data_IF_183230325123
#
_entry.id   IF_183230325123
#
_cell.length_a   1.000
_cell.length_b   1.000
_cell.length_c   1.000
_cell.angle_alpha   90.00
_cell.angle_beta   90.00
_cell.angle_gamma   90.00
#
_symmetry.space_group_name_H-M   'P 1'
#
loop_
_entity.id
_entity.type
_entity.pdbx_description
1 polymer ?
#
# COMPACT_ATOMS: atom_id res chain seq x y z
N UNK A 1 12.50 -4.77 3.58
CA UNK A 1 11.80 -2.96 2.92
C UNK A 1 12.70 -2.31 4.19
N UNK A 2 12.89 -0.88 3.42
CA UNK A 2 13.01 0.24 4.86
C UNK A 2 12.41 1.15 4.66
N UNK A 3 11.46 1.59 6.02
CA UNK A 3 10.51 2.48 6.01
C UNK A 3 11.00 3.54 6.88
N UNK A 4 10.56 4.58 6.70
CA UNK A 4 10.50 5.86 7.82
C UNK A 4 9.23 6.56 8.12
N UNK A 5 8.93 6.86 9.07
CA UNK A 5 7.63 7.47 9.34
C UNK A 5 8.38 8.76 10.20
N UNK A 6 7.67 10.00 10.10
CA UNK A 6 7.92 11.46 10.80
C UNK A 6 6.46 11.39 11.71
N UNK A 7 7.70 11.51 12.76
CA UNK A 7 5.81 11.34 14.31
C UNK A 7 5.83 12.66 15.00
N UNK A 8 4.72 13.33 15.46
CA UNK A 8 5.02 14.25 16.31
C UNK A 8 4.38 13.71 17.61
N UNK A 9 5.21 13.76 19.02
CA UNK A 9 5.73 13.61 20.08
C UNK A 9 4.54 12.15 20.90
N UNK A 10 3.27 12.93 20.87
CA UNK A 10 1.85 12.31 20.93
C UNK A 10 1.90 10.74 20.40
N UNK A 11 2.36 11.10 19.14
CA UNK A 11 2.17 9.47 17.78
C UNK A 11 3.26 9.03 18.03
N UNK A 12 4.28 9.51 18.60
CA UNK A 12 6.17 8.59 18.59
C UNK A 12 5.30 7.87 20.23
N UNK A 13 4.84 8.55 21.04
CA UNK A 13 4.39 7.58 22.14
C UNK A 13 3.91 6.48 22.18
N UNK A 14 2.38 6.72 21.35
CA UNK A 14 2.01 5.61 21.06
C UNK A 14 1.91 4.89 20.47
N UNK A 15 3.13 4.97 19.33
CA UNK A 15 4.11 4.04 18.21
C UNK A 15 5.05 3.37 19.32
N UNK A 16 5.67 4.18 20.48
CA UNK A 16 6.54 3.18 21.34
C UNK A 16 5.71 1.83 22.47
N UNK A 17 4.40 2.20 22.37
CA UNK A 17 3.22 1.73 23.16
C UNK A 17 2.60 0.39 22.55
N UNK A 18 2.41 0.64 21.06
CA UNK A 18 2.18 -0.01 20.35
C UNK A 18 3.32 -1.21 19.83
N UNK A 19 4.32 -0.79 20.22
CA UNK A 19 5.19 -1.56 19.36
C UNK A 19 5.78 -3.08 20.35
N UNK A 20 5.79 -1.91 21.61
CA UNK A 20 5.74 -3.24 22.99
C UNK A 20 4.88 -3.96 22.69
N UNK A 21 3.63 -3.47 22.94
CA UNK A 21 2.56 -4.04 23.51
C UNK A 21 1.59 -5.28 22.75
N UNK A 22 1.53 -4.82 21.33
CA UNK A 22 0.70 -5.12 20.41
C UNK A 22 1.18 -6.01 19.72
N UNK A 23 2.60 -5.58 19.20
CA UNK A 23 3.62 -6.37 18.39
C UNK A 23 5.06 -7.42 18.74
N UNK A 24 5.27 -7.22 20.14
CA UNK A 24 5.89 -8.48 20.84
C UNK A 24 7.45 -7.77 20.58
N UNK A 25 7.67 -6.16 20.97
CA UNK A 25 8.71 -5.66 20.08
C UNK A 25 8.91 -6.07 18.69
N UNK A 26 8.15 -5.82 17.93
CA UNK A 26 8.35 -6.24 16.76
C UNK A 26 8.23 -7.59 15.90
N UNK A 27 8.08 -8.74 17.07
CA UNK A 27 7.89 -9.97 16.57
C UNK A 27 6.96 -10.39 15.90
N UNK A 28 5.92 -10.04 16.09
CA UNK A 28 4.58 -10.00 15.95
C UNK A 28 3.77 -10.04 14.35
N UNK A 29 3.07 -10.37 13.32
CA UNK A 29 2.51 -10.03 12.10
C UNK A 29 1.49 -8.70 12.91
N UNK A 30 1.29 -7.85 11.86
CA UNK A 30 0.73 -6.96 12.16
C UNK A 30 0.20 -6.39 10.54
N UNK A 31 -0.79 -5.46 9.97
CA UNK A 31 -1.35 -4.76 9.10
C UNK A 31 -0.58 -3.56 8.56
N UNK A 32 -0.28 -2.79 7.46
CA UNK A 32 0.00 -1.98 7.15
C UNK A 32 -0.55 -1.84 5.81
N UNK A 33 -1.11 -0.39 5.37
CA UNK A 33 -1.02 -0.05 4.06
C UNK A 33 0.00 0.48 3.04
N UNK A 34 0.37 -0.56 2.07
CA UNK A 34 1.44 -0.77 1.47
C UNK A 34 1.14 0.15 -0.37
N UNK A 35 2.07 0.95 -0.37
CA UNK A 35 1.86 1.53 -1.62
C UNK A 35 2.72 0.57 -2.98
N UNK A 36 1.92 -0.10 -4.01
CA UNK A 36 2.53 -0.87 -4.42
C UNK A 36 1.94 -0.73 -6.12
N UNK A 37 2.38 -1.31 -7.28
CA UNK A 37 2.10 -0.93 -8.29
C UNK A 37 0.98 -1.15 -9.14
N UNK A 38 0.13 -1.89 -8.09
CA UNK A 38 -1.44 -1.97 -8.18
C UNK A 38 -2.48 -1.21 -7.25
N UNK A 39 -1.65 0.13 -6.65
CA UNK A 39 -1.98 0.36 -5.68
C UNK A 39 -2.17 0.46 -4.25
N UNK A 40 -2.52 1.36 -3.62
CA UNK A 40 -2.61 1.31 -1.98
C UNK A 40 -3.55 -0.27 -1.82
N UNK A 41 -2.66 -0.92 -0.86
CA UNK A 41 -3.42 -2.16 -0.38
C UNK A 41 -2.75 -2.73 0.73
N UNK A 42 -3.94 -2.98 1.67
CA UNK A 42 -3.26 -3.74 2.96
C UNK A 42 -2.68 -4.95 3.17
N UNK A 43 -1.21 -5.18 3.63
CA UNK A 43 -0.59 -6.49 3.60
C UNK A 43 0.23 -6.47 5.15
N UNK A 44 0.35 -7.81 4.98
CA UNK A 44 0.80 -8.21 6.72
C UNK A 44 2.70 -7.92 6.67
N UNK A 45 2.94 -7.04 7.34
CA UNK A 45 4.87 -6.94 7.91
C UNK A 45 4.79 -7.30 9.29
N UNK A 46 6.19 -7.49 9.19
CA UNK A 46 7.08 -7.77 10.23
C UNK A 46 8.23 -7.00 10.43
N UNK A 47 8.99 -6.99 11.77
CA UNK A 47 10.05 -6.30 11.96
C UNK A 47 11.02 -7.08 11.87
N UNK A 48 11.73 -6.76 11.11
CA UNK A 48 13.16 -7.71 11.18
C UNK A 48 14.24 -7.83 11.93
N UNK A 49 13.97 -6.27 12.66
CA UNK A 49 14.92 -5.95 13.56
C UNK A 49 14.38 -4.61 14.01
N UNK A 50 15.36 -4.26 15.58
CA UNK A 50 14.21 -3.32 16.58
C UNK A 50 14.23 -2.09 15.24
N UNK A 51 13.22 -0.93 15.94
CA UNK A 51 13.38 0.19 15.23
C UNK A 51 14.31 0.96 15.37
N UNK A 52 14.59 2.21 14.88
CA UNK A 52 15.87 3.63 15.11
C UNK A 52 14.55 4.50 15.26
N UNK A 53 14.78 5.34 16.21
CA UNK A 53 14.50 6.74 16.21
C UNK A 53 15.09 8.01 16.79
N UNK A 54 14.94 8.62 16.32
CA UNK A 54 15.88 10.54 16.59
C UNK A 54 15.32 11.65 16.57
N UNK A 55 15.11 12.46 17.33
CA UNK A 55 14.66 13.96 17.32
C UNK A 55 15.23 14.65 16.18
N UNK A 56 14.55 14.74 15.13
CA UNK A 56 14.83 15.17 13.86
C UNK A 56 14.73 17.01 13.82
N UNK A 57 13.65 17.73 15.06
CA UNK A 57 13.42 18.86 15.38
C UNK A 57 12.36 19.00 16.33
N UNK A 58 12.71 19.99 17.09
CA UNK A 58 12.06 20.68 18.24
C UNK A 58 10.21 19.91 19.22
N UNK A 59 10.07 19.18 17.89
CA UNK A 59 8.96 18.11 17.95
C UNK A 59 8.33 17.32 16.90
N UNK A 60 9.61 16.42 16.29
CA UNK A 60 9.45 15.27 15.62
C UNK A 60 10.51 14.27 15.70
N UNK A 61 9.87 12.87 15.83
CA UNK A 61 10.55 12.14 15.78
C UNK A 61 10.50 11.51 14.34
N UNK A 62 12.00 10.71 13.65
CA UNK A 62 12.02 10.24 12.80
C UNK A 62 12.68 8.79 13.01
N UNK A 63 11.44 8.07 12.42
CA UNK A 63 11.01 6.28 13.11
C UNK A 63 11.58 5.69 11.98
N UNK A 64 12.76 4.75 12.28
CA UNK A 64 12.76 4.11 10.65
C UNK A 64 12.99 2.09 11.23
N UNK A 65 12.73 1.50 10.55
CA UNK A 65 12.91 -0.23 10.44
C UNK A 65 12.71 -0.60 9.75
N UNK A 66 13.35 -1.55 9.15
CA UNK A 66 13.18 -2.69 8.31
C UNK A 66 12.04 -3.93 8.54
N UNK A 67 11.27 -3.70 7.67
CA UNK A 67 9.86 -5.23 7.53
C UNK A 67 10.40 -5.96 6.24
N UNK A 68 9.71 -6.86 6.82
CA UNK A 68 9.75 -8.34 6.17
C UNK A 68 8.21 -8.14 5.95
N UNK A 69 7.59 -7.97 4.62
CA UNK A 69 6.32 -7.91 3.67
C UNK A 69 5.75 -9.50 3.33
N UNK A 70 4.75 -9.61 3.67
CA UNK A 70 4.07 -11.48 3.14
C UNK A 70 2.95 -10.92 2.76
N UNK A 71 2.73 -11.40 1.60
CA UNK A 71 2.01 -11.30 0.46
C UNK A 71 2.21 -10.40 -0.36
N UNK A 72 3.05 -9.23 -0.71
CA UNK A 72 3.02 -8.13 -1.21
C UNK A 72 2.28 -8.07 -2.35
N UNK A 73 1.02 -7.44 -2.54
CA UNK A 73 0.30 -6.62 -3.50
C UNK A 73 0.91 -6.63 -4.95
N UNK A 74 0.04 -7.46 -5.77
CA UNK A 74 0.71 -7.60 -7.09
C UNK A 74 -0.62 -7.68 -7.88
N UNK A 75 -0.54 -8.10 -9.57
CA UNK A 75 -1.69 -8.21 -10.23
C UNK A 75 -1.89 -9.91 -10.34
N UNK A 76 -3.39 -9.77 -10.10
CA UNK A 76 -3.59 -11.43 -10.51
C UNK A 76 -3.39 -12.21 -11.04
N UNK A 77 -3.64 -13.37 -11.22
CA UNK A 77 -2.64 -13.99 -12.54
C UNK A 77 -3.87 -14.17 -13.71
N UNK A 78 -5.26 -14.19 -13.24
CA UNK A 78 -5.84 -13.83 -14.57
C UNK A 78 -5.80 -12.10 -14.97
N UNK A 79 -5.70 -11.11 -14.23
CA UNK A 79 -5.03 -9.80 -14.42
C UNK A 79 -3.83 -9.67 -15.53
N UNK A 80 -2.89 -10.16 -15.26
CA UNK A 80 -1.57 -10.57 -15.79
C UNK A 80 -1.67 -11.35 -16.76
N UNK A 81 -2.59 -12.48 -16.74
CA UNK A 81 -2.86 -13.30 -17.91
C UNK A 81 -3.49 -12.06 -19.48
N UNK A 82 -4.35 -11.15 -18.90
CA UNK A 82 -5.08 -10.53 -20.03
C UNK A 82 -4.27 -9.64 -20.46
N UNK A 83 -2.93 -8.67 -19.55
CA UNK A 83 -2.05 -8.08 -20.08
C UNK A 83 -0.66 -8.86 -21.17
N UNK A 84 -0.64 -10.15 -20.86
CA UNK A 84 0.28 -10.27 -21.33
C UNK A 84 -0.04 -11.16 -22.94
N UNK A 85 -1.17 -11.59 -22.80
CA UNK A 85 -1.84 -12.31 -24.24
C UNK A 85 -2.82 -11.25 -24.78
N UNK A 86 -3.05 -10.00 -24.43
CA UNK A 86 -3.72 -9.23 -25.68
C UNK A 86 -2.44 -7.85 -25.98
N UNK A 87 -2.41 -7.47 -26.93
CA UNK A 87 -1.87 -6.36 -27.57
C UNK A 87 -2.52 -4.88 -26.44
N UNK A 88 -1.83 -4.59 -25.84
CA UNK A 88 -1.96 -3.62 -24.43
C UNK A 88 -2.49 -2.44 -25.33
N UNK A 89 -1.92 -1.62 -26.56
CA UNK A 89 -2.53 -0.76 -27.13
C UNK A 89 -3.77 -0.48 -27.91
N UNK A 90 -4.20 -1.94 -28.47
CA UNK A 90 -5.41 -2.59 -29.22
C UNK A 90 -6.32 -2.70 -27.83
N UNK A 91 -6.01 -2.68 -26.64
CA UNK A 91 -6.50 -2.52 -25.38
C UNK A 91 -7.08 -1.68 -24.77
N UNK A 92 -6.17 -0.65 -24.70
CA UNK A 92 -6.90 1.31 -24.44
C UNK A 92 -7.27 1.86 -25.53
N UNK A 93 -7.30 1.44 -26.55
CA UNK A 93 -8.02 2.24 -27.76
C UNK A 93 -9.41 1.43 -27.70
N UNK A 94 -9.77 0.17 -27.38
CA UNK A 94 -11.10 -0.57 -27.19
C UNK A 94 -11.94 -0.07 -25.84
N UNK A 95 -11.04 -0.21 -24.97
CA UNK A 95 -11.84 0.52 -23.54
C UNK A 95 -12.33 2.39 -23.53
N UNK A 96 -11.37 3.00 -24.22
CA UNK A 96 -11.95 4.48 -24.68
C UNK A 96 -13.09 4.63 -25.90
N UNK A 97 -12.96 3.52 -26.86
CA UNK A 97 -13.97 3.32 -27.52
C UNK A 97 -15.73 3.24 -27.11
N UNK A 98 -15.36 1.87 -26.07
CA UNK A 98 -16.69 1.64 -25.35
C UNK A 98 -16.82 2.63 -24.38
N UNK A 99 -16.22 3.22 -23.69
CA UNK A 99 -16.47 4.83 -22.52
C UNK A 99 -16.96 5.62 -23.93
N UNK A 100 -16.63 5.98 -25.17
CA UNK A 100 -17.00 6.90 -25.94
C UNK A 100 -18.90 6.69 -26.17
N UNK A 101 -19.23 5.43 -26.41
CA UNK A 101 -20.11 4.65 -26.80
C UNK A 101 -21.42 4.37 -25.25
N UNK A 102 -20.48 4.32 -24.32
CA UNK A 102 -21.55 4.25 -22.83
C UNK A 102 -21.99 5.97 -22.79
N UNK A 103 -21.08 6.71 -22.39
CA UNK A 103 -21.62 7.86 -22.73
C UNK A 103 -22.31 8.71 -23.53
N UNK A 104 -22.12 8.20 -24.80
CA UNK A 104 -22.81 9.20 -26.06
C UNK A 104 -24.07 8.16 -26.89
N UNK A 105 -23.73 6.93 -27.15
CA UNK A 105 -24.50 6.40 -27.99
C UNK A 105 -25.61 5.40 -27.03
N UNK A 106 -25.66 5.37 -25.69
CA UNK A 106 -26.35 4.28 -25.29
C UNK A 106 -27.15 5.44 -24.42
N UNK A 107 -28.87 5.12 -24.15
CA UNK A 107 -29.83 5.95 -23.57
C UNK A 107 -29.65 5.78 -22.06
N UNK A 108 -29.45 6.89 -21.43
CA UNK A 108 -29.22 6.47 -19.48
C UNK A 108 -30.99 6.59 -19.23
N UNK A 109 -31.01 5.06 -19.26
CA UNK A 109 -32.58 4.92 -18.35
C UNK A 109 -32.63 5.22 -16.99
N UNK A 110 -33.74 6.61 -16.96
CA UNK A 110 -33.72 6.66 -15.72
C UNK A 110 -34.36 5.39 -14.96
N UNK A 111 -34.26 4.81 -14.07
CA UNK A 111 -34.73 4.01 -13.18
C UNK A 111 -35.30 4.96 -11.95
#
# INVERSE_FOLDING_TARGET
MSVRWNLRPLIYAIFESWFKHEILDGAEWFELPLLAGIGMATTQARFTKAYQAKLVRRNQWEVSGELEIRNRPVLTRDALGVLVNSDFEALELSIDSLEYLVQHQLPSEPW
#
